data_IF_998970420062
#
_entry.id   IF_998970420062
#
_cell.length_a   1.000
_cell.length_b   1.000
_cell.length_c   1.000
_cell.angle_alpha   90.00
_cell.angle_beta   90.00
_cell.angle_gamma   90.00
#
_symmetry.space_group_name_H-M   'P 1'
#
loop_
_entity.id
_entity.type
_entity.pdbx_description
1 polymer ?
#
# COMPACT_ATOMS: atom_id res chain seq x y z
N UNK A 1 25.06 6.25 1.31
CA UNK A 1 23.89 6.61 2.38
C UNK A 1 23.50 4.86 2.48
N UNK A 2 23.21 4.05 3.22
CA UNK A 2 22.71 2.60 4.05
C UNK A 2 20.91 3.10 3.73
N UNK A 3 20.44 1.90 2.71
CA UNK A 3 19.22 2.70 2.96
C UNK A 3 18.28 0.67 3.18
N UNK A 4 17.67 0.56 4.27
CA UNK A 4 16.76 -0.88 4.54
C UNK A 4 15.05 -0.81 4.14
N UNK A 5 14.66 -1.81 3.11
CA UNK A 5 14.18 -2.02 2.78
C UNK A 5 13.11 -3.00 2.89
N UNK A 6 11.94 -2.54 3.27
CA UNK A 6 11.32 -3.59 4.47
C UNK A 6 9.88 -3.62 3.67
N UNK A 7 9.66 -4.81 2.96
CA UNK A 7 8.34 -5.42 2.41
C UNK A 7 8.74 -6.55 2.05
N UNK A 8 7.44 -6.95 1.58
CA UNK A 8 7.03 -8.48 1.65
C UNK A 8 6.31 -8.68 -0.13
N UNK A 9 5.62 -7.58 -0.53
CA UNK A 9 5.02 -7.91 -1.70
C UNK A 9 5.41 -7.02 -2.91
N UNK A 10 5.18 -7.92 -4.05
CA UNK A 10 5.84 -7.82 -5.07
C UNK A 10 5.71 -6.23 -5.80
N UNK A 11 4.88 -5.69 -5.53
CA UNK A 11 4.83 -4.37 -6.25
C UNK A 11 5.93 -3.48 -5.48
N UNK A 12 6.36 -3.98 -4.09
CA UNK A 12 7.21 -3.06 -3.23
C UNK A 12 8.50 -3.68 -3.75
N UNK A 13 8.71 -4.89 -3.27
CA UNK A 13 10.07 -5.48 -4.31
C UNK A 13 10.67 -5.00 -5.51
N UNK A 14 9.61 -4.91 -6.45
CA UNK A 14 9.69 -4.43 -7.91
C UNK A 14 10.47 -3.16 -7.54
N UNK A 15 9.71 -1.94 -7.07
CA UNK A 15 10.06 -0.65 -6.57
C UNK A 15 11.94 -0.53 -5.82
N UNK A 16 12.22 -1.50 -4.81
CA UNK A 16 13.49 -1.64 -4.40
C UNK A 16 14.45 -2.56 -5.30
N UNK A 17 13.64 -3.37 -6.13
CA UNK A 17 15.04 -3.99 -7.18
C UNK A 17 15.70 -2.76 -8.09
N UNK A 18 14.94 -1.96 -8.75
CA UNK A 18 15.02 -0.74 -9.57
C UNK A 18 15.72 0.54 -8.44
N UNK A 19 15.25 1.02 -7.90
CA UNK A 19 16.27 2.10 -6.85
C UNK A 19 17.46 1.41 -6.22
N UNK A 20 17.58 0.10 -5.58
CA UNK A 20 18.80 -0.73 -5.70
C UNK A 20 19.43 -0.55 -6.96
N UNK A 21 19.65 -0.86 -7.92
CA UNK A 21 20.27 -0.85 -9.42
C UNK A 21 20.67 0.51 -9.64
N UNK A 22 19.74 1.55 -9.60
CA UNK A 22 20.10 2.91 -10.13
C UNK A 22 21.11 4.06 -8.76
N UNK A 23 20.87 3.33 -7.86
CA UNK A 23 21.88 3.68 -6.87
C UNK A 23 22.75 2.87 -6.38
N UNK A 24 23.62 1.87 -7.08
CA UNK A 24 24.20 1.28 -6.90
C UNK A 24 25.73 1.51 -6.05
N UNK A 25 26.13 3.16 -6.33
CA UNK A 25 26.86 3.50 -4.88
C UNK A 25 26.73 3.57 -3.45
N UNK A 26 24.76 3.44 -3.24
CA UNK A 26 24.25 3.02 -1.99
C UNK A 26 24.64 1.93 -1.32
N UNK A 27 24.68 1.55 0.13
CA UNK A 27 24.37 -0.20 0.38
C UNK A 27 22.70 -0.17 0.96
N UNK A 28 22.52 -1.14 0.46
CA UNK A 28 20.64 -1.73 0.42
C UNK A 28 20.79 -2.83 1.87
N UNK A 29 19.79 -3.14 2.33
CA UNK A 29 19.56 -4.07 2.78
C UNK A 29 17.67 -4.32 2.89
N UNK A 30 17.76 -5.60 2.06
CA UNK A 30 16.14 -6.17 1.86
C UNK A 30 15.65 -7.15 2.93
N UNK A 31 15.03 -6.57 3.40
CA UNK A 31 14.32 -7.24 4.58
C UNK A 31 12.73 -7.79 4.09
N UNK A 32 12.22 -9.32 3.39
CA UNK A 32 10.75 -9.68 2.53
C UNK A 32 9.83 -10.32 4.41
N UNK A 33 10.61 -10.59 5.39
CA UNK A 33 9.73 -10.97 6.16
C UNK A 33 9.79 -10.41 7.74
N UNK A 34 8.82 -11.16 8.67
CA UNK A 34 8.97 -10.33 10.11
C UNK A 34 9.96 -10.84 10.79
N UNK A 35 10.57 -12.13 10.60
CA UNK A 35 11.09 -12.89 11.23
C UNK A 35 12.99 -12.82 10.86
N UNK A 36 12.79 -11.88 9.51
CA UNK A 36 14.02 -11.43 9.17
C UNK A 36 14.16 -9.71 10.00
N UNK A 37 13.77 -9.55 10.52
CA UNK A 37 13.58 -8.33 11.14
C UNK A 37 14.10 -8.25 12.60
N UNK A 38 15.20 -7.92 12.44
CA UNK A 38 15.85 -8.35 14.12
C UNK A 38 16.59 -7.01 14.27
N UNK A 39 16.33 -6.53 15.74
CA UNK A 39 17.29 -5.13 16.33
C UNK A 39 18.72 -5.56 15.77
N UNK A 40 19.30 -6.85 15.97
CA UNK A 40 20.32 -6.87 15.80
C UNK A 40 21.03 -6.62 14.04
N UNK A 41 20.34 -7.05 13.27
CA UNK A 41 20.67 -7.12 11.98
C UNK A 41 20.23 -5.70 11.34
N UNK A 42 19.21 -4.70 12.35
CA UNK A 42 19.10 -3.73 11.50
C UNK A 42 20.59 -2.57 12.54
N UNK A 43 21.07 -2.91 13.85
CA UNK A 43 22.01 -2.32 14.40
C UNK A 43 23.33 -2.57 13.63
N UNK A 44 23.60 -3.77 13.24
CA UNK A 44 24.71 -4.00 12.70
C UNK A 44 24.62 -3.12 11.09
N UNK A 45 23.18 -3.29 10.68
CA UNK A 45 23.84 -2.59 9.02
C UNK A 45 23.51 -0.95 9.46
N UNK A 46 23.26 -0.59 10.52
CA UNK A 46 23.02 0.89 10.91
C UNK A 46 22.54 2.16 9.39
N UNK A 47 20.87 1.96 9.21
CA UNK A 47 20.77 2.60 8.20
C UNK A 47 20.40 3.78 8.41
N UNK A 48 20.63 4.72 7.42
CA UNK A 48 20.25 5.89 7.07
C UNK A 48 18.66 6.55 6.97
N UNK A 49 18.24 5.63 6.47
CA UNK A 49 16.74 5.88 5.96
C UNK A 49 16.26 4.67 5.72
N UNK A 50 15.03 4.31 6.41
CA UNK A 50 14.20 2.96 6.23
C UNK A 50 12.89 3.19 5.43
N UNK A 51 12.59 2.39 4.40
CA UNK A 51 11.81 2.26 3.27
C UNK A 51 11.02 1.49 4.14
N UNK A 52 9.27 1.28 4.02
CA UNK A 52 8.32 0.46 4.80
C UNK A 52 7.14 0.38 3.43
N UNK A 53 7.80 0.07 2.06
CA UNK A 53 6.39 -0.71 1.31
C UNK A 53 6.10 -1.93 1.03
N UNK A 54 4.98 -2.23 1.67
CA UNK A 54 3.82 -3.25 1.19
C UNK A 54 4.15 -3.97 2.53
N UNK A 55 4.54 -3.03 3.65
CA UNK A 55 4.87 -3.66 5.09
C UNK A 55 3.38 -4.22 5.45
N UNK A 56 2.93 -5.31 5.92
CA UNK A 56 1.74 -5.06 6.86
C UNK A 56 1.35 -5.36 8.37
N UNK A 57 2.85 -5.45 8.63
CA UNK A 57 2.69 -6.13 10.03
C UNK A 57 3.03 -4.18 11.09
N UNK A 58 2.07 -4.11 12.40
CA UNK A 58 2.74 -3.48 13.25
C UNK A 58 4.19 -2.68 13.60
N UNK A 59 4.71 -1.71 12.95
CA UNK A 59 6.19 -1.63 13.33
C UNK A 59 6.38 -1.05 15.01
N UNK A 60 7.14 -1.16 15.43
CA UNK A 60 8.19 -0.94 16.60
C UNK A 60 8.46 0.59 16.98
N UNK A 61 7.77 1.01 18.42
CA UNK A 61 8.38 2.99 18.43
C UNK A 61 9.73 3.02 18.39
N UNK A 62 10.74 1.63 18.85
CA UNK A 62 12.19 1.60 18.71
C UNK A 62 12.63 2.09 17.64
N UNK A 63 12.11 1.85 16.30
CA UNK A 63 12.31 2.15 14.97
C UNK A 63 12.25 3.67 14.64
N UNK A 64 10.85 4.05 15.01
CA UNK A 64 10.51 5.23 14.59
C UNK A 64 11.15 6.40 14.80
N UNK A 65 12.12 6.13 16.63
CA UNK A 65 12.64 6.83 17.50
C UNK A 65 14.02 7.17 16.80
N UNK A 66 14.36 5.87 16.52
CA UNK A 66 16.17 5.70 16.30
C UNK A 66 16.29 6.14 14.62
N UNK A 67 15.56 5.82 13.59
CA UNK A 67 15.72 6.29 12.39
C UNK A 67 14.84 6.68 11.75
N UNK A 68 15.19 7.48 10.19
CA UNK A 68 14.27 7.90 9.66
C UNK A 68 12.98 6.86 8.63
N UNK A 69 12.11 6.71 9.20
CA UNK A 69 11.34 5.61 8.33
C UNK A 69 10.08 6.30 7.48
N UNK A 70 10.09 6.12 6.35
CA UNK A 70 8.85 6.37 5.58
C UNK A 70 8.20 5.60 4.59
N UNK A 71 6.96 5.64 4.84
CA UNK A 71 5.68 4.23 4.05
C UNK A 71 5.49 4.81 3.02
N UNK A 72 5.33 4.13 2.14
CA UNK A 72 4.17 4.18 1.31
C UNK A 72 3.21 3.76 1.47
N UNK A 73 1.86 4.71 0.94
CA UNK A 73 1.14 4.28 1.29
C UNK A 73 0.05 4.65 -0.12
N UNK A 74 -0.53 3.65 -0.57
CA UNK A 74 -1.24 3.93 -2.23
C UNK A 74 -2.60 4.39 -1.59
N UNK A 75 -2.99 5.51 -1.22
CA UNK A 75 -4.04 6.71 -1.47
C UNK A 75 -3.66 8.10 -0.52
N UNK A 76 -4.55 9.15 -1.18
CA UNK A 76 -4.70 10.30 -1.28
C UNK A 76 -4.11 10.52 0.39
N UNK A 77 -3.79 10.31 1.17
CA UNK A 77 -3.66 10.44 2.57
C UNK A 77 -3.80 12.20 2.70
N UNK A 78 -4.89 12.56 3.80
CA UNK A 78 -5.53 11.75 4.78
C UNK A 78 -6.43 10.84 4.82
N UNK A 79 -7.52 10.61 3.46
CA UNK A 79 -7.58 10.42 3.34
C UNK A 79 -7.28 8.40 3.07
N UNK A 80 -8.17 7.25 3.69
CA UNK A 80 -7.90 5.89 2.98
C UNK A 80 -7.11 5.62 4.18
N UNK A 81 -6.64 5.96 5.83
CA UNK A 81 -5.40 5.35 6.33
C UNK A 81 -5.77 4.37 6.60
N UNK A 82 -4.97 3.42 6.97
CA UNK A 82 -4.95 1.79 7.61
C UNK A 82 -5.56 0.44 6.51
N UNK A 83 -5.71 -0.36 7.00
CA UNK A 83 -5.86 -1.29 5.53
C UNK A 83 -6.48 -1.10 4.17
N UNK A 84 -6.25 -2.24 3.69
CA UNK A 84 -6.12 -2.40 1.91
C UNK A 84 -6.90 -1.27 1.37
N UNK A 85 -6.30 0.12 0.98
CA UNK A 85 -6.72 1.33 0.44
C UNK A 85 -6.94 1.25 -0.66
N UNK A 86 -6.06 0.08 -1.62
CA UNK A 86 -6.89 0.25 -3.00
C UNK A 86 -7.93 -0.60 -3.22
N UNK A 87 -8.21 -1.11 -2.31
CA UNK A 87 -9.61 -2.29 -2.84
C UNK A 87 -10.89 -1.36 -2.19
N UNK A 88 -10.59 -0.61 -0.74
CA UNK A 88 -11.60 0.23 -0.12
C UNK A 88 -11.87 1.07 -1.09
N UNK A 89 -10.85 2.01 -1.92
CA UNK A 89 -11.11 3.21 -2.56
C UNK A 89 -11.99 2.66 -4.02
N UNK A 90 -11.45 1.15 -4.70
CA UNK A 90 -11.98 0.92 -5.87
C UNK A 90 -13.83 0.89 -5.36
N UNK A 91 -14.11 -0.23 -3.96
CA UNK A 91 -14.97 -0.51 -3.80
C UNK A 91 -16.20 0.59 -3.58
N UNK A 92 -15.48 1.59 -2.89
CA UNK A 92 -16.09 3.04 -2.63
C UNK A 92 -16.53 3.63 -3.75
N UNK A 93 -16.07 3.84 -5.37
CA UNK A 93 -16.20 4.04 -6.57
C UNK A 93 -15.34 5.08 -6.77
N UNK A 94 -13.92 5.72 -6.19
CA UNK A 94 -13.39 6.24 -6.43
C UNK A 94 -12.55 5.94 -7.44
N UNK A 95 -12.53 7.05 -8.58
CA UNK A 95 -11.84 7.28 -9.81
C UNK A 95 -10.43 7.42 -10.01
N UNK A 96 -10.02 7.97 -8.88
CA UNK A 96 -8.51 8.17 -8.75
C UNK A 96 -7.57 7.82 -7.33
N UNK A 97 -6.68 7.76 -7.01
CA UNK A 97 -5.74 7.90 -5.66
C UNK A 97 -4.56 8.48 -6.30
N UNK A 98 -3.74 8.44 -4.72
CA UNK A 98 -2.80 8.70 -4.68
C UNK A 98 -1.36 8.11 -4.83
N UNK A 99 -0.69 7.64 -5.05
CA UNK A 99 1.21 7.15 -4.23
C UNK A 99 1.28 8.25 -2.86
N UNK A 100 1.48 7.91 -1.73
CA UNK A 100 1.91 8.83 -0.94
C UNK A 100 2.92 7.82 -0.29
N UNK A 101 4.35 8.96 0.14
CA UNK A 101 4.94 8.71 0.64
C UNK A 101 5.50 9.95 2.17
N UNK A 102 5.05 8.89 3.20
CA UNK A 102 4.95 10.04 4.11
C UNK A 102 6.26 9.75 5.43
N UNK A 103 6.75 10.23 6.50
CA UNK A 103 7.66 10.07 7.75
C UNK A 103 6.35 9.47 8.56
N UNK A 104 6.67 8.21 8.32
CA UNK A 104 6.31 7.51 9.86
C UNK A 104 6.02 8.01 11.72
N UNK A 105 4.73 8.54 12.06
CA UNK A 105 5.43 8.35 13.50
C UNK A 105 4.33 7.15 14.07
N UNK A 106 4.23 7.70 15.80
CA UNK A 106 3.35 6.62 16.18
C UNK A 106 1.87 6.48 16.08
N UNK A 107 1.00 6.95 15.07
CA UNK A 107 -0.45 6.97 14.83
C UNK A 107 0.04 6.24 13.02
N UNK A 108 -1.07 5.46 13.21
CA UNK A 108 -1.68 4.83 11.52
C UNK A 108 -1.74 5.41 10.67
N UNK A 109 -0.90 5.71 9.77
CA UNK A 109 -0.90 6.76 8.47
C UNK A 109 -0.73 7.72 8.95
N UNK A 110 -0.54 8.51 9.64
CA UNK A 110 -0.89 9.94 10.24
C UNK A 110 0.03 10.85 10.07
N UNK A 111 1.16 10.22 9.77
CA UNK A 111 2.85 11.27 9.65
C UNK A 111 2.83 11.93 8.36
N UNK A 112 3.78 12.75 8.81
CA UNK A 112 3.87 13.98 7.83
C UNK A 112 4.00 13.66 6.28
N UNK A 113 3.19 13.85 5.34
CA UNK A 113 3.31 13.90 3.97
C UNK A 113 4.54 14.53 3.39
N UNK A 114 5.45 13.39 2.83
CA UNK A 114 7.15 14.13 2.46
C UNK A 114 6.74 14.03 0.60
N UNK A 115 5.96 13.17 0.04
CA UNK A 115 5.70 13.40 -1.67
C UNK A 115 3.99 12.56 -1.86
N UNK A 116 3.73 12.97 -2.22
CA UNK A 116 2.06 12.55 -2.99
C UNK A 116 1.64 12.75 -4.17
N UNK A 117 1.62 12.13 -5.10
CA UNK A 117 1.17 11.94 -6.63
C UNK A 117 -0.04 11.00 -7.19
N UNK A 118 -1.01 11.57 -7.54
CA UNK A 118 -2.29 10.93 -7.98
C UNK A 118 -1.75 10.20 -9.11
N UNK A 119 -3.04 9.31 -9.18
CA UNK A 119 -3.00 8.31 -10.51
C UNK A 119 -4.34 7.58 -10.68
N UNK A 120 -5.02 7.37 -12.03
CA UNK A 120 -6.19 6.89 -11.87
C UNK A 120 -6.34 5.20 -11.66
N UNK A 121 -7.36 5.19 -10.87
CA UNK A 121 -8.00 3.23 -10.64
C UNK A 121 -8.46 2.80 -11.78
N UNK A 122 -8.32 3.36 -12.37
CA UNK A 122 -8.95 2.55 -13.74
C UNK A 122 -8.43 1.22 -14.15
N UNK A 123 -9.39 0.20 -15.30
CA UNK A 123 -8.43 -0.67 -15.24
C UNK A 123 -8.71 -1.85 -13.88
N UNK A 124 -7.50 -3.19 -14.27
CA UNK A 124 -8.23 -4.25 -13.91
C UNK A 124 -6.72 -4.21 -12.53
N UNK A 125 -6.79 -5.29 -11.10
CA UNK A 125 -5.36 -4.87 -10.05
C UNK A 125 -3.88 -4.42 -10.48
N UNK A 126 -3.58 -5.43 -11.60
CA UNK A 126 -2.35 -5.02 -12.17
C UNK A 126 -2.09 -3.68 -12.69
N UNK A 127 -2.83 -3.06 -13.57
CA UNK A 127 -2.56 -2.15 -13.92
C UNK A 127 -2.76 -1.19 -13.33
N UNK A 128 -3.19 -0.93 -11.98
CA UNK A 128 -3.17 -0.36 -10.72
C UNK A 128 -1.64 -0.54 -10.14
N UNK A 129 -1.42 -1.73 -10.11
CA UNK A 129 0.04 -2.04 -9.33
C UNK A 129 0.95 -1.24 -9.91
N UNK A 130 1.30 -1.62 -11.58
CA UNK A 130 1.91 -0.85 -12.48
C UNK A 130 2.15 0.89 -12.19
N UNK A 131 1.16 1.23 -11.89
CA UNK A 131 1.36 2.67 -11.87
C UNK A 131 1.68 2.80 -10.21
N UNK A 132 1.41 2.09 -9.59
CA UNK A 132 1.93 2.46 -8.17
C UNK A 132 3.44 2.16 -8.05
N UNK A 133 3.92 1.39 -8.89
CA UNK A 133 5.31 1.03 -9.15
C UNK A 133 5.87 2.06 -9.95
N UNK A 134 5.82 2.94 -11.18
CA UNK A 134 6.04 3.58 -11.41
C UNK A 134 6.48 4.91 -10.52
N UNK A 135 5.11 5.27 -10.01
CA UNK A 135 4.81 6.56 -9.21
C UNK A 135 5.83 6.14 -7.96
N UNK A 136 5.87 4.56 -7.08
CA UNK A 136 6.65 4.57 -6.34
C UNK A 136 8.22 4.59 -6.23
N UNK A 137 8.94 4.32 -7.85
CA UNK A 137 9.69 4.51 -7.80
C UNK A 137 10.33 6.25 -8.47
N UNK A 138 9.23 6.89 -9.02
CA UNK A 138 9.91 8.14 -8.79
C UNK A 138 9.87 8.74 -8.01
N UNK A 139 9.18 8.95 -6.82
CA UNK A 139 8.89 9.51 -5.41
C UNK A 139 9.92 9.09 -4.78
N UNK A 140 10.62 7.51 -4.87
CA UNK A 140 11.84 7.47 -4.03
C UNK A 140 13.22 8.28 -4.80
N UNK A 141 13.09 8.00 -5.71
CA UNK A 141 13.85 9.04 -5.99
C UNK A 141 14.23 10.10 -5.48
N UNK A 142 12.74 10.66 -5.55
CA UNK A 142 12.42 12.38 -5.35
C UNK A 142 13.08 12.39 -3.65
N UNK A 143 12.35 11.32 -2.95
CA UNK A 143 12.87 11.36 -1.79
C UNK A 143 14.35 11.27 -1.64
N UNK A 144 15.36 9.96 -2.02
CA UNK A 144 16.94 10.08 -2.05
C UNK A 144 17.58 11.35 -2.77
N UNK A 145 17.19 11.89 -3.87
CA UNK A 145 18.24 13.05 -4.08
C UNK A 145 17.99 14.21 -3.22
N UNK A 146 16.71 14.24 -2.41
CA UNK A 146 16.35 15.35 -1.41
C UNK A 146 16.58 15.37 0.01
N UNK A 147 17.22 13.83 0.22
CA UNK A 147 17.15 13.31 1.64
C UNK A 147 17.85 14.26 2.45
N UNK A 148 17.20 14.41 3.89
CA UNK A 148 17.95 15.34 4.64
C UNK A 148 17.91 14.73 6.61
N UNK A 149 18.17 14.38 7.22
CA UNK A 149 17.91 14.09 8.40
C UNK A 149 16.88 14.91 8.83
N UNK A 150 16.56 16.36 8.73
CA UNK A 150 15.61 17.15 8.70
C UNK A 150 14.45 17.38 7.83
N UNK A 151 13.89 16.44 7.12
CA UNK A 151 13.19 16.27 6.31
C UNK A 151 11.99 16.56 7.16
N UNK A 152 11.23 17.39 7.04
CA UNK A 152 9.80 17.40 7.79
C UNK A 152 8.27 17.18 6.96
N UNK A 153 8.49 17.29 5.96
CA UNK A 153 6.89 17.42 5.01
C UNK A 153 5.69 18.18 5.70
N UNK A 154 5.05 17.81 4.83
CA UNK A 154 3.48 18.54 5.48
C UNK A 154 2.66 17.54 6.62
N UNK A 155 2.23 18.39 7.44
CA UNK A 155 1.45 17.90 8.34
C UNK A 155 -0.15 17.24 7.72
N UNK A 156 -0.66 16.45 7.76
CA UNK A 156 -1.93 15.98 7.40
C UNK A 156 -3.27 16.74 7.85
N UNK A 157 -3.78 17.15 7.19
CA UNK A 157 -5.35 17.67 7.99
C UNK A 157 -5.81 16.62 8.13
N UNK A 158 -6.22 16.33 9.74
CA UNK A 158 -6.88 15.27 10.57
C UNK A 158 -8.56 15.20 10.30
N UNK A 159 -9.22 16.72 10.07
CA UNK A 159 -10.98 16.64 9.66
C UNK A 159 -11.13 16.47 8.32
N UNK A 160 -9.81 15.76 7.01
CA UNK A 160 -9.93 15.44 6.17
C UNK A 160 -9.86 13.85 6.21
N UNK A 161 -9.59 13.25 7.37
CA UNK A 161 -9.29 11.79 7.59
C UNK A 161 -10.16 10.80 7.30
N UNK A 162 -9.91 9.64 6.74
CA UNK A 162 -10.76 8.47 6.81
C UNK A 162 -9.86 7.66 7.16
N UNK A 163 -10.16 6.28 7.75
CA UNK A 163 -9.77 5.40 8.43
C UNK A 163 -10.68 3.93 7.77
N UNK A 164 -9.93 3.29 7.77
CA UNK A 164 -10.07 1.62 7.18
C UNK A 164 -9.42 0.45 7.34
N UNK A 165 -10.17 -0.33 7.79
CA UNK A 165 -9.54 -1.74 9.18
C UNK A 165 -9.39 -2.11 7.16
N UNK A 166 -8.00 -3.34 7.76
CA UNK A 166 -7.90 -4.13 6.67
C UNK A 166 -9.12 -5.75 6.69
N UNK A 167 -9.16 -5.18 5.37
CA UNK A 167 -10.07 -6.40 4.42
C UNK A 167 -10.17 -7.90 4.93
N UNK A 168 -11.13 -8.77 5.32
CA UNK A 168 -10.82 -9.98 5.91
C UNK A 168 -11.28 -10.94 4.45
N UNK A 169 -10.67 -11.81 4.16
CA UNK A 169 -11.51 -12.93 3.15
C UNK A 169 -13.31 -13.07 2.57
N UNK A 170 -13.75 -12.83 3.99
CA UNK A 170 -15.18 -13.08 4.43
C UNK A 170 -16.11 -11.89 3.69
N UNK A 171 -15.08 -11.13 3.33
CA UNK A 171 -15.64 -10.13 2.87
C UNK A 171 -15.66 -9.65 1.26
N UNK A 172 -14.73 -10.75 0.93
CA UNK A 172 -15.21 -11.36 -0.96
C UNK A 172 -16.45 -11.66 -0.83
N UNK A 173 -17.02 -12.51 -0.30
CA UNK A 173 -18.62 -13.20 -0.48
C UNK A 173 -19.22 -12.07 -1.15
N UNK A 174 -20.13 -12.53 -2.00
CA UNK A 174 -21.38 -11.43 -2.48
C UNK A 174 -22.44 -12.58 -2.48
N UNK A 175 -23.32 -11.81 -1.54
CA UNK A 175 -24.56 -12.10 -0.69
C UNK A 175 -26.05 -11.61 -1.84
N UNK A 176 -26.81 -12.61 -1.85
CA UNK A 176 -28.63 -12.45 -2.01
C UNK A 176 -28.68 -10.43 -1.23
N UNK A 177 -28.19 -10.34 -0.37
CA UNK A 177 -28.89 -8.88 -0.18
C UNK A 177 -27.60 -7.99 -0.61
N UNK A 178 -26.22 -8.31 -1.05
CA UNK A 178 -25.60 -7.13 -1.74
C UNK A 178 -26.65 -7.17 -2.93
N UNK A 179 -26.93 -8.31 -4.09
CA UNK A 179 -27.77 -8.15 -5.10
C UNK A 179 -29.27 -7.49 -5.32
N UNK A 180 -29.50 -7.03 -4.05
CA UNK A 180 -30.69 -5.99 -3.89
C UNK A 180 -30.57 -5.09 -3.77
N UNK A 181 -29.14 -4.76 -2.83
CA UNK A 181 -28.88 -3.58 -2.39
C UNK A 181 -27.91 -2.74 -3.09
N UNK A 182 -26.94 -2.78 -3.97
CA UNK A 182 -26.11 -2.93 -4.57
C UNK A 182 -26.33 -2.52 -6.38
N UNK A 183 -25.77 -1.90 -7.26
CA UNK A 183 -25.99 -1.73 -8.09
C UNK A 183 -24.78 -2.82 -9.10
N UNK A 184 -24.56 -2.86 -10.50
CA UNK A 184 -23.86 -3.50 -11.54
C UNK A 184 -22.06 -3.03 -11.05
N UNK A 185 -22.29 -1.72 -10.97
CA UNK A 185 -20.47 -0.68 -10.73
C UNK A 185 -19.80 -1.19 -9.66
N UNK A 186 -20.90 -1.77 -8.40
CA UNK A 186 -20.19 -1.78 -7.18
C UNK A 186 -19.87 -3.49 -7.67
N UNK A 187 -20.49 -4.71 -8.20
CA UNK A 187 -19.83 -5.54 -8.17
C UNK A 187 -18.86 -5.30 -8.92
N UNK A 188 -18.88 -4.79 -10.55
CA UNK A 188 -17.34 -4.72 -11.29
C UNK A 188 -16.44 -4.43 -10.22
N UNK A 189 -16.38 -3.40 -9.58
CA UNK A 189 -15.65 -3.01 -8.72
C UNK A 189 -15.16 -3.79 -7.57
N UNK A 190 -16.29 -4.54 -7.15
CA UNK A 190 -15.53 -5.76 -5.67
C UNK A 190 -14.85 -6.60 -6.70
N UNK A 191 -15.19 -7.01 -7.97
CA UNK A 191 -14.56 -8.28 -8.91
C UNK A 191 -13.02 -8.30 -8.76
N UNK A 192 -13.06 -6.83 -10.04
CA UNK A 192 -11.87 -5.95 -10.02
C UNK A 192 -10.97 -5.90 -9.29
N UNK A 193 -11.14 -5.38 -8.03
CA UNK A 193 -10.23 -4.99 -6.82
C UNK A 193 -9.93 -6.86 -6.02
N UNK A 194 -10.37 -7.83 -6.61
CA UNK A 194 -9.91 -8.72 -6.08
C UNK A 194 -9.75 -9.81 -6.18
N UNK A 195 -8.54 -9.11 -7.17
CA UNK A 195 -8.25 -10.29 -7.95
C UNK A 195 -6.46 -11.28 -6.86
N UNK A 196 -5.82 -12.07 -7.68
CA UNK A 196 -4.70 -12.47 -6.59
C UNK A 196 -3.43 -11.13 -6.61
N UNK A 197 -3.18 -11.34 -5.75
CA UNK A 197 -3.03 -12.35 -5.15
C UNK A 197 -4.33 -11.77 -3.89
N UNK A 198 -5.06 -11.24 -3.68
CA UNK A 198 -5.98 -11.27 -2.72
C UNK A 198 -7.30 -12.26 -2.76
N UNK A 199 -7.92 -12.56 -2.25
CA UNK A 199 -9.46 -13.13 -1.96
C UNK A 199 -10.23 -12.42 -2.95
N UNK A 200 -10.79 -13.50 -4.28
CA UNK A 200 -11.15 -12.92 -5.19
C UNK A 200 -12.65 -13.26 -4.67
N UNK A 201 -13.56 -12.14 -5.21
CA UNK A 201 -14.62 -12.21 -4.99
C UNK A 201 -15.72 -13.66 -5.40
N UNK A 202 -16.72 -14.07 -4.45
CA UNK A 202 -17.41 -15.31 -4.50
C UNK A 202 -18.74 -15.61 -3.93
N UNK A 203 -19.68 -16.72 -4.51
CA UNK A 203 -20.59 -16.79 -4.13
C UNK A 203 -20.89 -18.01 -3.44
N UNK A 204 -21.58 -18.28 -2.11
CA UNK A 204 -21.11 -19.76 -1.49
C UNK A 204 -22.74 -20.16 -1.59
N UNK A 205 -22.79 -21.31 -2.10
CA UNK A 205 -23.79 -22.44 -2.34
C UNK A 205 -24.18 -23.18 -0.33
N UNK A 206 -25.18 -23.52 -1.33
CA UNK A 206 -26.21 -23.91 0.53
C UNK A 206 -24.88 -25.56 1.09
N UNK A 207 -24.73 -26.00 -0.17
CA UNK A 207 -24.06 -27.46 0.08
C UNK A 207 -22.35 -26.79 0.73
N UNK A 208 -21.79 -25.39 0.88
CA UNK A 208 -20.49 -24.75 1.57
C UNK A 208 -19.97 -24.73 -0.03
N UNK A 209 -20.16 -25.17 -1.38
CA UNK A 209 -19.05 -24.68 -2.34
C UNK A 209 -18.92 -23.73 -2.62
N UNK A 210 -18.23 -22.79 -3.37
CA UNK A 210 -17.72 -21.68 -3.83
C UNK A 210 -17.37 -21.82 -5.00
N UNK A 211 -18.61 -20.76 -5.87
CA UNK A 211 -18.00 -19.87 -7.01
C UNK A 211 -16.97 -19.18 -7.29
N UNK A 212 -15.71 -18.92 -7.62
CA UNK A 212 -15.20 -17.76 -7.70
C UNK A 212 -15.35 -16.77 -8.64
N UNK A 213 -15.40 -15.32 -8.69
CA UNK A 213 -15.61 -14.76 -10.04
C UNK A 213 -14.45 -13.50 -10.75
N UNK A 214 -13.67 -14.00 -11.17
CA UNK A 214 -12.33 -13.16 -10.90
C UNK A 214 -12.70 -12.46 -12.49
N UNK A 215 -13.35 -11.67 -12.95
CA UNK A 215 -13.42 -11.21 -14.61
C UNK A 215 -15.05 -10.87 -14.24
N UNK A 216 -15.13 -9.28 -14.82
CA UNK A 216 -16.59 -9.00 -14.88
C UNK A 216 -16.56 -7.51 -15.78
N UNK A 217 -17.91 -7.47 -16.88
CA UNK A 217 -17.95 -6.36 -17.53
C UNK A 217 -19.19 -5.79 -17.17
N UNK A 218 -19.53 -4.27 -17.29
CA UNK A 218 -21.05 -4.00 -17.48
C UNK A 218 -21.03 -3.57 -18.90
N UNK A 219 -22.30 -3.78 -19.44
CA UNK A 219 -22.59 -3.83 -20.72
C UNK A 219 -23.36 -2.69 -20.51
N UNK A 220 -23.74 -1.57 -21.58
CA UNK A 220 -24.81 -0.67 -22.35
C UNK A 220 -25.68 -1.05 -22.31
#
# INVERSE_FOLDING_TARGET
MKILCCGYRDWAKQIYNIIEKEYNNYEFLIISSREELTNKKIKNFNPTLILWYGWSWIIKDDFLLNYFSVMLHPSPLPKYRGGSPIQNQIINGENKSAVTLFKMDEGIDTGNILYQEEFSLEGDLNDIFDRIIILGVKLTRDLIQNFSPNLKGIKQDNSKSSYYKRRKPVESKITLKDLEDKNAEYFYNKIRCLQDPYPNAYIEFKDGSKLYITKSYINE
#
